data_IF_308178210142
#
_entry.id   IF_308178210142
#
_cell.length_a   1.000
_cell.length_b   1.000
_cell.length_c   1.000
_cell.angle_alpha   90.00
_cell.angle_beta   90.00
_cell.angle_gamma   90.00
#
_symmetry.space_group_name_H-M   'P 1'
#
loop_
_entity.id
_entity.type
_entity.pdbx_description
1 polymer ?
#
# COMPACT_ATOMS: atom_id res chain seq x y z
N UNK A 1 -3.48 -12.52 3.22
CA UNK A 1 -2.75 -12.83 2.28
C UNK A 1 -1.83 -11.77 1.97
N UNK A 2 -0.43 -12.29 1.58
CA UNK A 2 0.83 -11.32 1.79
C UNK A 2 1.42 -10.64 0.75
N UNK A 3 1.88 -10.08 1.49
CA UNK A 3 2.27 -8.37 0.49
C UNK A 3 2.46 -8.65 -1.17
N UNK A 4 1.52 -8.12 -2.08
CA UNK A 4 1.58 -8.68 -3.43
C UNK A 4 2.43 -7.21 -3.76
N UNK A 5 3.46 -7.15 -4.64
CA UNK A 5 3.46 -6.15 -5.43
C UNK A 5 3.83 -6.11 -7.22
N UNK A 6 2.76 -5.48 -7.69
CA UNK A 6 2.43 -5.38 -8.91
C UNK A 6 3.59 -4.48 -9.79
N UNK A 7 4.15 -5.55 -10.94
CA UNK A 7 5.40 -4.31 -11.73
C UNK A 7 4.56 -4.13 -13.06
N UNK A 8 5.31 -3.23 -14.06
CA UNK A 8 5.19 -2.97 -15.09
C UNK A 8 5.82 -4.18 -15.62
N UNK A 9 6.26 -3.64 -17.26
CA UNK A 9 6.89 -4.17 -17.76
C UNK A 9 8.40 -4.01 -17.64
N UNK A 10 8.75 -3.30 -17.55
CA UNK A 10 10.41 -2.26 -16.72
C UNK A 10 10.24 -2.61 -15.53
N UNK A 11 9.97 -3.58 -14.93
CA UNK A 11 10.05 -4.55 -13.43
C UNK A 11 9.79 -3.49 -12.41
N UNK A 12 9.21 -2.08 -12.80
CA UNK A 12 9.03 -1.22 -12.00
C UNK A 12 7.47 -1.22 -11.21
N UNK A 13 7.24 -0.87 -9.36
CA UNK A 13 6.10 -0.76 -9.00
C UNK A 13 5.03 -0.06 -9.70
N UNK A 14 3.92 -0.96 -10.52
CA UNK A 14 2.60 -0.35 -11.28
C UNK A 14 1.37 -0.31 -10.14
N UNK A 15 1.14 0.70 -9.10
CA UNK A 15 -0.01 1.07 -8.68
C UNK A 15 -1.15 1.34 -9.42
N UNK A 16 -0.97 1.80 -10.52
CA UNK A 16 -2.19 1.97 -11.64
C UNK A 16 -2.93 0.48 -11.93
N UNK A 17 -2.01 -0.25 -12.14
CA UNK A 17 -2.77 -1.61 -12.13
C UNK A 17 -4.15 -2.02 -10.88
N UNK A 18 -3.86 -1.44 -9.92
CA UNK A 18 -4.64 -1.87 -8.78
C UNK A 18 -6.02 -1.06 -9.06
N UNK A 19 -6.42 -0.14 -10.19
CA UNK A 19 -7.42 -0.16 -10.48
C UNK A 19 -8.99 -0.88 -11.23
N UNK A 20 -7.54 -2.04 -11.85
CA UNK A 20 -8.12 -2.52 -13.14
C UNK A 20 -8.55 -4.07 -12.30
N UNK A 21 -7.89 -4.03 -10.73
CA UNK A 21 -8.01 -5.51 -9.81
C UNK A 21 -9.49 -5.46 -9.36
N UNK A 22 -9.89 -4.26 -8.76
CA UNK A 22 -11.30 -4.24 -8.14
C UNK A 22 -11.19 -2.43 -7.17
N UNK A 23 -11.95 -2.59 -6.52
CA UNK A 23 -12.34 -1.08 -5.49
C UNK A 23 -11.43 -0.77 -5.03
N UNK A 24 -10.68 0.53 -5.13
CA UNK A 24 -9.29 1.12 -4.87
C UNK A 24 -10.21 2.27 -4.12
N UNK A 25 -9.03 2.87 -3.27
CA UNK A 25 -9.30 4.23 -2.80
C UNK A 25 -7.75 4.90 -2.64
N UNK A 26 -7.40 6.39 -2.85
CA UNK A 26 -6.53 7.05 -1.92
C UNK A 26 -6.10 6.97 -0.85
N UNK A 27 -4.82 6.70 -0.01
CA UNK A 27 -4.54 6.40 1.20
C UNK A 27 -2.62 7.13 1.22
N UNK A 28 -2.57 7.90 2.43
CA UNK A 28 -1.35 7.49 3.29
C UNK A 28 -0.58 6.45 4.30
N UNK A 29 0.47 6.53 3.69
CA UNK A 29 1.23 5.74 4.74
C UNK A 29 2.44 6.38 6.00
N UNK A 30 1.86 6.12 7.14
CA UNK A 30 2.43 7.16 8.16
C UNK A 30 3.16 6.00 8.93
N UNK A 31 5.03 6.54 9.29
CA UNK A 31 5.49 5.56 10.22
C UNK A 31 4.82 5.74 11.77
N UNK A 32 4.10 4.60 12.74
CA UNK A 32 3.54 4.88 13.97
C UNK A 32 4.92 6.18 14.76
N UNK A 33 3.76 6.75 15.56
CA UNK A 33 5.23 7.70 16.57
C UNK A 33 5.70 6.56 17.49
N UNK A 34 5.91 5.51 17.44
CA UNK A 34 6.74 4.66 18.23
C UNK A 34 7.71 3.59 17.42
N UNK A 35 7.49 3.61 16.45
CA UNK A 35 8.35 3.14 15.36
C UNK A 35 8.92 4.68 15.12
N UNK A 36 9.24 5.63 14.76
CA UNK A 36 9.62 6.85 14.74
C UNK A 36 10.75 7.10 15.72
N UNK A 37 10.16 6.86 17.20
CA UNK A 37 11.01 7.00 17.85
C UNK A 37 11.93 5.68 18.33
N UNK A 38 11.81 4.71 17.59
CA UNK A 38 13.07 3.75 18.02
C UNK A 38 13.70 3.71 16.89
N UNK A 39 13.36 3.98 15.66
CA UNK A 39 14.33 4.66 14.36
C UNK A 39 15.08 5.72 14.67
N UNK A 40 14.51 6.92 15.25
CA UNK A 40 15.83 7.98 15.32
C UNK A 40 16.66 7.79 17.03
N UNK A 41 15.99 6.70 17.90
CA UNK A 41 16.62 6.24 18.66
C UNK A 41 18.03 5.24 18.49
N UNK A 42 17.86 4.76 17.03
CA UNK A 42 18.76 3.91 16.60
C UNK A 42 19.51 5.16 15.75
N UNK A 43 19.33 5.96 15.47
CA UNK A 43 20.27 6.98 14.11
C UNK A 43 19.74 6.79 12.75
N UNK A 44 18.64 5.93 12.85
CA UNK A 44 18.00 6.05 11.45
C UNK A 44 17.12 7.25 11.27
N UNK A 45 16.76 7.41 10.08
CA UNK A 45 15.68 8.40 9.59
C UNK A 45 14.55 7.71 9.41
N UNK A 46 13.43 8.41 9.94
CA UNK A 46 12.16 8.06 10.33
C UNK A 46 11.68 8.37 8.48
N UNK A 47 11.83 7.28 7.72
CA UNK A 47 10.25 7.51 6.27
C UNK A 47 9.68 8.18 6.35
N UNK A 48 9.71 9.09 5.55
CA UNK A 48 8.65 10.41 5.14
C UNK A 48 7.38 9.76 4.54
N UNK A 49 6.44 10.18 4.88
CA UNK A 49 4.96 10.18 4.89
C UNK A 49 4.42 9.52 2.50
N UNK A 50 4.15 8.61 2.41
CA UNK A 50 4.18 7.90 1.48
C UNK A 50 2.42 7.94 0.79
N UNK A 51 2.45 8.34 -0.33
CA UNK A 51 0.62 8.57 -0.59
C UNK A 51 0.79 7.14 -1.89
N UNK A 52 -0.60 6.53 -2.08
CA UNK A 52 -0.52 5.47 -3.03
C UNK A 52 -2.26 5.26 -3.13
N UNK A 53 -2.21 4.42 -3.87
CA UNK A 53 -3.78 3.69 -4.16
C UNK A 53 -3.29 2.45 -3.13
N UNK A 54 -4.41 2.30 -2.23
CA UNK A 54 -4.63 0.83 -1.51
C UNK A 54 -6.26 -0.08 -2.17
N UNK A 55 -5.92 -1.18 -2.72
CA UNK A 55 -6.69 -1.86 -3.30
C UNK A 55 -7.78 -2.63 -1.59
N UNK A 56 -9.40 -2.26 -1.92
CA UNK A 56 -9.73 -3.48 -0.97
C UNK A 56 -10.12 -5.01 -1.45
N UNK A 57 -9.02 -5.57 -0.65
CA UNK A 57 -9.29 -6.93 -0.80
C UNK A 57 -10.38 -7.57 0.04
N UNK A 58 -11.42 -7.83 -0.30
CA UNK A 58 -12.86 -8.15 0.27
C UNK A 58 -12.45 -9.73 0.85
N UNK A 59 -11.49 -10.52 0.03
CA UNK A 59 -11.42 -11.85 -0.15
C UNK A 59 -12.49 -12.36 -0.99
N UNK A 60 -13.34 -11.55 -1.41
CA UNK A 60 -15.01 -11.81 -2.15
C UNK A 60 -14.31 -11.97 -3.30
N UNK A 61 -14.58 -13.31 -3.64
CA UNK A 61 -14.60 -13.59 -5.28
C UNK A 61 -15.86 -13.56 -6.26
N UNK A 62 -16.06 -12.19 -6.07
CA UNK A 62 -17.20 -11.63 -6.85
C UNK A 62 -18.89 -12.04 -6.08
N UNK A 63 -19.61 -10.69 -6.43
CA UNK A 63 -21.05 -11.03 -6.22
C UNK A 63 -21.18 -10.29 -4.83
N UNK A 64 -22.08 -9.13 -5.07
CA UNK A 64 -23.56 -8.50 -4.90
C UNK A 64 -22.94 -7.41 -5.66
N UNK A 65 -24.05 -7.46 -7.13
CA UNK A 65 -24.94 -6.71 -7.57
C UNK A 65 -25.79 -6.28 -6.73
N UNK A 66 -26.55 -4.72 -6.35
CA UNK A 66 -27.83 -4.62 -6.19
C UNK A 66 -27.92 -2.78 -7.00
#
# INVERSE_FOLDING_TARGET
>A
MHNQFIYDKDGKLNPQALVQIGAFFPIEVHVPPKIAETLSAAGQAVPKCVTGLGLIDTGATLTCIS
#
